data_IF_327805352955
#
_entry.id   IF_327805352955
#
_cell.length_a   1.000
_cell.length_b   1.000
_cell.length_c   1.000
_cell.angle_alpha   90.00
_cell.angle_beta   90.00
_cell.angle_gamma   90.00
#
_symmetry.space_group_name_H-M   'P 1'
#
loop_
_entity.id
_entity.type
_entity.pdbx_description
1 polymer ?
#
# COMPACT_ATOMS: atom_id res chain seq x y z
N UNK A 1 0.06 -15.05 4.58
CA UNK A 1 -0.76 -16.56 5.15
C UNK A 1 -1.50 -15.70 6.21
N UNK A 2 -2.80 -15.52 6.60
CA UNK A 2 -3.76 -15.22 7.07
C UNK A 2 -3.86 -16.34 8.04
N UNK A 3 -3.68 -16.40 9.06
CA UNK A 3 -4.02 -17.64 10.31
C UNK A 3 -5.44 -17.21 11.07
N UNK A 4 -6.13 -18.49 10.99
CA UNK A 4 -7.28 -18.38 11.12
C UNK A 4 -7.26 -17.99 12.91
N UNK A 5 -8.18 -16.99 13.40
CA UNK A 5 -8.10 -16.54 14.52
C UNK A 5 -8.48 -17.61 15.16
N UNK A 6 -7.45 -17.99 16.45
CA UNK A 6 -7.08 -18.55 17.38
C UNK A 6 -9.23 -19.11 17.72
N UNK A 7 -9.80 -17.77 18.14
CA UNK A 7 -11.15 -17.92 18.67
C UNK A 7 -12.16 -18.80 17.89
N UNK A 8 -11.86 -19.08 16.22
CA UNK A 8 -12.91 -19.87 15.11
C UNK A 8 -12.18 -21.04 15.70
N UNK A 9 -11.38 -21.38 16.12
CA UNK A 9 -10.64 -22.95 16.40
C UNK A 9 -10.87 -23.54 17.60
N UNK A 10 -11.13 -22.53 18.83
CA UNK A 10 -11.75 -23.21 19.91
C UNK A 10 -13.04 -23.32 19.89
N UNK A 11 -14.04 -21.99 19.39
CA UNK A 11 -15.45 -22.68 18.98
C UNK A 11 -15.90 -23.78 18.33
N UNK A 12 -15.01 -24.19 17.22
CA UNK A 12 -15.12 -25.37 16.45
C UNK A 12 -14.72 -27.03 17.09
N UNK A 13 -14.18 -26.45 18.39
CA UNK A 13 -13.76 -27.49 18.85
C UNK A 13 -15.25 -28.07 19.90
N UNK A 14 -15.78 -26.95 20.43
CA UNK A 14 -16.98 -27.39 21.56
C UNK A 14 -18.23 -27.92 20.66
N UNK A 15 -18.35 -27.76 19.25
CA UNK A 15 -19.13 -28.36 18.28
C UNK A 15 -19.23 -29.91 18.28
N UNK A 16 -17.78 -30.59 18.49
CA UNK A 16 -17.46 -32.41 18.55
C UNK A 16 -17.66 -33.00 19.65
N UNK A 17 -18.95 -31.91 21.06
CA UNK A 17 -18.33 -32.12 22.30
C UNK A 17 -20.02 -32.93 22.26
N UNK A 18 -20.40 -33.95 22.67
CA UNK A 18 -21.66 -34.35 22.50
C UNK A 18 -22.57 -33.48 23.69
N UNK A 19 -23.43 -32.96 23.75
CA UNK A 19 -24.13 -32.45 24.78
C UNK A 19 -24.48 -33.22 25.95
N UNK A 20 -23.71 -32.69 27.23
CA UNK A 20 -23.98 -33.37 28.57
C UNK A 20 -25.07 -32.98 28.82
N UNK A 21 -26.17 -34.20 28.66
CA UNK A 21 -27.88 -33.73 29.23
C UNK A 21 -27.85 -33.96 30.39
N UNK A 22 -28.12 -32.48 31.12
CA UNK A 22 -28.77 -32.96 32.38
C UNK A 22 -29.98 -33.61 32.63
N UNK A 23 -29.78 -34.30 33.28
CA UNK A 23 -31.24 -35.61 33.64
C UNK A 23 -32.81 -35.09 33.38
N UNK A 24 -32.87 -33.78 33.28
CA UNK A 24 -33.84 -32.97 33.23
C UNK A 24 -34.78 -32.61 32.02
N UNK A 25 -33.53 -32.34 31.15
CA UNK A 25 -33.91 -31.55 29.71
C UNK A 25 -34.45 -32.34 28.82
N UNK A 26 -35.54 -32.61 28.26
CA UNK A 26 -36.36 -32.80 27.37
C UNK A 26 -35.34 -32.32 25.99
N UNK A 27 -35.14 -33.71 25.03
CA UNK A 27 -34.35 -33.54 24.08
C UNK A 27 -34.93 -32.63 23.02
N UNK A 28 -36.05 -32.84 22.87
CA UNK A 28 -37.34 -31.81 22.37
C UNK A 28 -36.91 -30.14 22.43
N UNK A 29 -36.49 -29.76 23.73
CA UNK A 29 -35.88 -28.31 24.02
C UNK A 29 -34.31 -28.15 23.87
N UNK A 30 -34.00 -29.07 23.93
CA UNK A 30 -32.39 -28.97 23.28
C UNK A 30 -32.02 -28.85 21.78
N UNK A 31 -33.10 -29.39 21.13
CA UNK A 31 -32.95 -29.75 19.92
C UNK A 31 -33.86 -28.54 18.98
N UNK A 32 -34.67 -27.69 19.63
CA UNK A 32 -35.57 -26.06 18.95
C UNK A 32 -34.55 -25.27 19.64
N UNK A 33 -33.96 -25.37 20.80
CA UNK A 33 -32.57 -24.42 21.39
C UNK A 33 -31.75 -24.21 20.29
N UNK A 34 -31.18 -25.30 19.99
CA UNK A 34 -30.13 -25.47 19.04
C UNK A 34 -30.93 -25.41 17.02
N UNK A 35 -32.06 -25.33 16.99
CA UNK A 35 -32.32 -25.06 15.34
C UNK A 35 -32.17 -23.66 16.14
N UNK A 36 -32.85 -23.17 17.02
CA UNK A 36 -32.97 -21.45 17.05
C UNK A 36 -31.39 -20.71 16.48
N UNK A 37 -30.55 -21.53 17.53
CA UNK A 37 -29.12 -20.96 17.38
C UNK A 37 -28.45 -21.11 16.01
N UNK A 38 -28.97 -22.46 15.44
CA UNK A 38 -28.27 -22.27 13.67
C UNK A 38 -29.23 -21.51 12.73
N UNK A 39 -30.02 -20.85 13.20
CA UNK A 39 -31.33 -20.00 12.75
C UNK A 39 -30.62 -18.39 12.70
N UNK A 40 -30.27 -18.33 14.15
CA UNK A 40 -29.71 -16.86 13.96
C UNK A 40 -28.24 -16.53 13.47
N UNK A 41 -27.36 -17.97 13.70
CA UNK A 41 -25.98 -18.09 12.99
C UNK A 41 -26.28 -17.93 11.36
N UNK A 42 -27.00 -18.74 10.33
CA UNK A 42 -27.41 -18.02 9.51
C UNK A 42 -27.94 -16.78 8.91
N UNK A 43 -28.53 -16.21 9.71
CA UNK A 43 -28.58 -14.62 9.93
C UNK A 43 -27.71 -14.35 9.76
N UNK A 44 -27.19 -14.00 10.77
CA UNK A 44 -25.91 -13.33 11.02
C UNK A 44 -24.36 -13.82 10.16
N UNK A 45 -24.45 -14.79 9.38
CA UNK A 45 -23.75 -15.27 8.25
C UNK A 45 -23.76 -14.34 6.91
N UNK A 46 -25.41 -14.67 6.28
CA UNK A 46 -25.66 -13.72 5.28
C UNK A 46 -25.83 -12.45 5.76
N UNK A 47 -25.57 -11.63 6.68
CA UNK A 47 -25.25 -10.34 6.78
C UNK A 47 -24.05 -10.14 6.71
N UNK A 48 -22.80 -10.89 7.72
CA UNK A 48 -21.74 -10.50 6.82
C UNK A 48 -21.59 -11.22 5.85
N UNK A 49 -21.64 -11.91 4.98
CA UNK A 49 -21.53 -12.27 3.80
C UNK A 49 -21.63 -10.71 2.66
N UNK A 50 -22.98 -10.37 3.44
CA UNK A 50 -23.66 -8.76 2.26
C UNK A 50 -22.51 -7.87 2.45
N UNK A 51 -21.98 -7.49 3.99
CA UNK A 51 -21.35 -6.55 4.50
C UNK A 51 -19.96 -6.59 3.70
N UNK A 52 -19.46 -8.03 3.56
CA UNK A 52 -18.25 -8.50 2.66
C UNK A 52 -18.19 -7.82 1.08
N UNK A 53 -19.33 -8.38 0.82
CA UNK A 53 -19.42 -8.23 -1.04
C UNK A 53 -19.96 -6.44 -1.70
N UNK A 54 -20.50 -5.76 -0.13
CA UNK A 54 -20.90 -4.56 -0.25
C UNK A 54 -19.10 -3.81 0.38
N UNK A 55 -18.12 -4.36 0.82
CA UNK A 55 -16.79 -3.71 1.26
C UNK A 55 -15.81 -3.85 -0.32
N UNK A 56 -16.16 -5.14 -0.60
CA UNK A 56 -15.31 -5.93 -2.05
C UNK A 56 -16.11 -4.40 -3.48
N UNK A 57 -16.94 -4.59 -3.32
CA UNK A 57 -17.51 -3.31 -4.70
C UNK A 57 -16.85 -2.04 -4.54
N UNK A 58 -17.12 -1.74 -2.68
CA UNK A 58 -16.60 -0.46 -2.26
C UNK A 58 -14.67 -0.16 -2.77
N UNK A 59 -14.09 -1.32 -2.40
CA UNK A 59 -12.42 -1.48 -2.66
C UNK A 59 -12.14 -1.32 -4.42
N UNK A 60 -13.56 -2.08 -5.39
CA UNK A 60 -13.29 -1.83 -7.01
C UNK A 60 -13.36 -0.74 -7.63
N UNK A 61 -14.30 0.03 -6.72
CA UNK A 61 -14.67 1.54 -7.42
C UNK A 61 -13.62 2.37 -7.00
N UNK A 62 -12.64 2.00 -5.62
CA UNK A 62 -11.75 2.83 -5.34
C UNK A 62 -10.84 2.38 -6.05
N UNK A 63 -10.09 1.27 -6.71
CA UNK A 63 -9.04 0.72 -7.26
C UNK A 63 -9.31 1.09 -9.01
N UNK A 64 -10.60 1.31 -9.57
CA UNK A 64 -10.91 1.71 -10.77
C UNK A 64 -10.78 3.11 -10.62
N UNK A 65 -11.00 4.03 -9.82
CA UNK A 65 -11.00 5.33 -9.56
C UNK A 65 -9.27 5.94 -9.67
N UNK A 66 -8.41 4.96 -8.70
CA UNK A 66 -7.15 4.91 -8.85
C UNK A 66 -6.18 4.65 -9.74
N UNK A 67 -6.09 3.66 -10.84
CA UNK A 67 -5.92 3.79 -11.86
C UNK A 67 -6.53 4.28 -12.96
N UNK A 68 -7.46 5.28 -13.20
CA UNK A 68 -7.83 6.69 -13.69
C UNK A 68 -6.99 7.91 -13.47
N UNK A 69 -6.71 7.96 -12.47
CA UNK A 69 -5.84 9.39 -11.55
C UNK A 69 -4.39 9.26 -12.09
N UNK A 70 -3.64 7.68 -12.14
CA UNK A 70 -2.68 7.03 -11.96
C UNK A 70 -2.24 7.19 -13.86
N UNK A 71 -3.11 7.06 -14.57
CA UNK A 71 -3.27 7.06 -16.11
C UNK A 71 -3.24 8.84 -16.59
N UNK A 72 -4.67 9.87 -15.81
CA UNK A 72 -4.49 10.91 -15.65
C UNK A 72 -2.40 11.76 -15.62
N UNK A 73 -2.35 11.35 -14.18
CA UNK A 73 -1.26 11.79 -14.27
C UNK A 73 0.07 11.35 -14.49
N UNK A 74 0.11 10.64 -15.61
CA UNK A 74 1.30 10.12 -16.07
C UNK A 74 1.15 11.13 -17.28
N UNK A 75 0.36 10.86 -18.22
CA UNK A 75 -0.39 11.89 -19.19
C UNK A 75 0.03 13.42 -18.96
N UNK A 76 -0.56 14.07 -17.92
CA UNK A 76 0.03 14.93 -17.55
C UNK A 76 1.34 15.01 -17.57
N UNK A 77 2.54 14.52 -16.84
CA UNK A 77 3.66 14.46 -16.66
C UNK A 77 4.35 14.42 -17.93
N UNK A 78 3.61 13.45 -18.85
CA UNK A 78 4.39 13.35 -20.29
C UNK A 78 4.15 14.83 -21.39
N UNK A 79 2.96 15.12 -21.19
CA UNK A 79 2.58 16.77 -21.69
C UNK A 79 3.55 17.51 -21.00
N UNK A 80 3.97 17.82 -19.42
CA UNK A 80 4.92 18.64 -19.38
C UNK A 80 6.11 18.32 -19.32
N UNK A 81 6.73 17.02 -19.61
CA UNK A 81 8.22 16.70 -20.18
C UNK A 81 8.17 17.39 -21.53
N UNK A 82 7.19 16.93 -22.89
CA UNK A 82 6.70 17.41 -24.14
C UNK A 82 7.00 18.85 -23.91
N UNK A 83 6.11 19.69 -23.59
CA UNK A 83 6.04 21.26 -23.66
C UNK A 83 7.22 22.02 -22.87
N UNK A 84 8.03 21.05 -21.94
CA UNK A 84 9.64 21.95 -21.31
C UNK A 84 10.17 21.65 -22.37
N UNK A 85 10.53 20.18 -23.20
CA UNK A 85 11.69 20.23 -23.96
C UNK A 85 11.44 21.25 -25.29
N UNK A 86 10.28 21.24 -25.95
CA UNK A 86 9.96 22.41 -26.93
C UNK A 86 9.84 23.18 -26.33
N UNK A 87 9.83 23.77 -25.19
CA UNK A 87 9.87 25.30 -25.28
C UNK A 87 11.55 25.64 -24.44
N UNK A 88 12.16 24.56 -23.69
CA UNK A 88 13.27 25.07 -23.07
C UNK A 88 14.59 23.92 -24.07
N UNK A 89 15.11 24.38 -24.87
CA UNK A 89 16.06 23.86 -25.77
C UNK A 89 17.34 24.27 -25.12
N UNK A 90 17.46 24.40 -24.39
CA UNK A 90 19.08 24.66 -23.53
C UNK A 90 19.66 23.67 -23.03
N UNK A 91 20.91 23.44 -23.32
CA UNK A 91 21.63 22.19 -22.89
C UNK A 91 21.60 21.69 -20.98
N UNK A 92 21.60 23.21 -20.44
CA UNK A 92 21.11 23.27 -19.42
C UNK A 92 20.22 22.54 -18.72
N UNK A 93 19.21 22.96 -19.27
CA UNK A 93 17.72 22.19 -18.98
C UNK A 93 17.68 20.71 -19.32
N UNK A 94 18.34 20.73 -20.52
CA UNK A 94 18.58 18.80 -20.77
C UNK A 94 19.17 17.96 -20.05
N UNK A 95 20.26 18.51 -19.50
CA UNK A 95 21.23 17.93 -18.12
C UNK A 95 20.41 18.00 -17.10
N UNK A 96 19.57 18.83 -16.62
CA UNK A 96 18.78 19.18 -15.60
C UNK A 96 17.94 17.59 -15.24
N UNK A 97 17.15 17.72 -17.04
CA UNK A 97 15.91 16.43 -16.99
C UNK A 97 16.74 15.25 -16.87
N UNK A 98 18.06 15.23 -17.17
CA UNK A 98 18.28 13.77 -17.70
C UNK A 98 18.99 13.57 -15.79
N UNK A 99 19.06 14.59 -15.53
CA UNK A 99 19.67 14.29 -14.12
C UNK A 99 18.32 13.65 -12.93
N UNK A 100 17.36 14.57 -13.06
CA UNK A 100 16.17 14.42 -12.46
C UNK A 100 15.69 12.24 -12.84
N UNK A 101 15.03 12.53 -14.40
CA UNK A 101 14.87 10.82 -14.76
C UNK A 101 15.89 9.79 -14.45
N UNK A 102 17.30 9.93 -13.57
CA UNK A 102 18.07 9.47 -13.39
C UNK A 102 17.53 9.07 -11.45
N UNK A 103 16.69 9.97 -11.26
CA UNK A 103 16.03 9.78 -9.90
C UNK A 103 17.05 10.99 -8.90
N UNK A 104 17.96 11.58 -9.75
CA UNK A 104 18.30 13.06 -8.66
C UNK A 104 17.68 13.81 -8.33
N UNK A 105 17.28 14.26 -7.32
CA UNK A 105 16.64 15.71 -6.91
C UNK A 105 17.54 16.47 -6.04
N UNK A 106 17.27 17.96 -6.70
CA UNK A 106 17.87 18.66 -5.63
C UNK A 106 16.65 19.45 -5.08
N UNK A 107 16.73 19.13 -3.87
CA UNK A 107 16.09 20.16 -2.80
C UNK A 107 16.71 22.00 -2.00
N UNK A 108 16.34 22.88 -2.38
CA UNK A 108 17.51 24.03 -1.71
C UNK A 108 15.97 24.36 -0.76
N UNK A 109 16.39 24.15 0.41
CA UNK A 109 15.70 24.57 1.43
C UNK A 109 16.67 26.16 2.48
N UNK A 110 15.25 26.70 2.26
CA UNK A 110 15.22 27.90 2.76
C UNK A 110 16.40 28.30 3.98
N UNK A 111 17.75 28.54 4.17
CA UNK A 111 18.52 29.17 4.84
C UNK A 111 19.66 27.78 5.34
N UNK A 112 19.24 26.68 4.31
CA UNK A 112 19.82 25.37 5.02
C UNK A 112 20.47 25.11 3.86
N UNK A 113 21.74 24.37 3.81
CA UNK A 113 22.90 23.44 3.07
C UNK A 113 21.89 22.36 2.01
N UNK A 114 22.39 22.73 0.63
CA UNK A 114 21.33 21.84 -0.50
C UNK A 114 21.73 20.45 0.11
N UNK A 115 20.22 19.97 -0.41
CA UNK A 115 19.74 18.95 -0.09
C UNK A 115 19.67 17.92 -1.47
N UNK A 116 20.61 16.70 -1.74
CA UNK A 116 20.51 15.63 -2.21
C UNK A 116 19.50 14.93 -2.52
N UNK A 117 18.58 14.26 -2.72
CA UNK A 117 17.65 12.80 -2.56
C UNK A 117 18.07 12.20 -3.96
N UNK A 118 18.45 10.79 -3.86
CA UNK A 118 18.69 9.99 -4.70
C UNK A 118 17.67 8.62 -4.61
N UNK A 119 16.82 8.49 -5.94
CA UNK A 119 15.57 7.41 -5.41
C UNK A 119 16.43 6.27 -6.38
N UNK A 120 16.89 5.31 -5.70
CA UNK A 120 17.41 3.91 -6.53
C UNK A 120 16.35 3.22 -6.93
N UNK A 121 16.36 2.87 -8.67
CA UNK A 121 15.48 2.07 -9.42
C UNK A 121 15.49 0.73 -8.70
N UNK A 122 16.44 0.48 -8.63
CA UNK A 122 16.59 -1.15 -8.18
C UNK A 122 16.07 -1.59 -6.79
N UNK A 123 16.17 -0.93 -5.56
CA UNK A 123 15.66 -1.37 -4.43
C UNK A 123 15.01 -0.37 -3.35
N UNK A 124 13.91 0.63 -4.37
CA UNK A 124 12.87 1.48 -3.98
C UNK A 124 14.12 2.15 -2.20
N UNK A 125 14.88 2.59 -2.42
CA UNK A 125 15.67 3.26 -1.81
C UNK A 125 15.84 4.47 -1.63
N UNK A 126 15.67 5.61 -0.85
CA UNK A 126 15.82 6.63 -0.92
C UNK A 126 17.13 7.20 -0.26
N UNK A 127 17.83 7.46 -0.61
CA UNK A 127 19.14 8.32 -0.06
C UNK A 127 19.22 9.59 -0.10
N UNK A 128 19.45 10.11 1.13
CA UNK A 128 19.38 11.68 1.26
C UNK A 128 20.91 12.00 1.98
N UNK A 129 21.58 12.91 0.84
CA UNK A 129 22.88 13.85 1.23
C UNK A 129 22.56 15.18 1.33
N UNK A 130 23.05 15.57 2.56
CA UNK A 130 23.30 16.79 2.87
C UNK A 130 24.13 17.38 2.44
N UNK A 131 24.25 18.56 1.59
CA UNK A 131 25.55 18.88 0.98
C UNK A 131 26.35 20.03 1.41
N UNK A 132 27.82 19.62 2.66
CA UNK A 132 28.05 20.87 3.32
C UNK A 132 29.69 20.95 2.36
N UNK A 133 29.59 22.19 2.81
CA UNK A 133 30.95 23.02 1.70
C UNK A 133 31.99 21.98 2.28
N UNK A 134 32.22 21.35 3.08
CA UNK A 134 33.50 20.70 3.70
C UNK A 134 33.51 19.55 3.08
N UNK A 135 32.06 18.71 2.20
CA UNK A 135 32.78 17.67 1.31
C UNK A 135 33.15 18.69 0.10
N UNK A 136 34.20 17.24 -0.59
CA UNK A 136 35.11 17.18 -1.88
C UNK A 136 33.19 16.98 -3.32
N UNK A 137 33.27 18.24 -4.19
CA UNK A 137 32.52 17.96 -5.65
C UNK A 137 32.67 16.22 -5.49
N UNK A 138 34.18 15.52 -6.21
CA UNK A 138 34.05 14.31 -5.97
C UNK A 138 33.91 13.62 -5.53
N UNK A 139 33.56 13.74 -3.79
CA UNK A 139 33.24 12.40 -3.32
C UNK A 139 31.31 12.38 -3.85
N UNK A 140 30.73 13.93 -3.75
CA UNK A 140 29.54 14.15 -4.00
C UNK A 140 29.01 13.30 -4.89
N UNK A 141 29.51 13.24 -6.23
CA UNK A 141 29.48 12.56 -7.46
C UNK A 141 29.48 11.06 -7.41
N UNK A 142 30.41 11.17 -6.70
CA UNK A 142 30.91 9.46 -6.51
C UNK A 142 30.03 8.21 -5.76
N UNK A 143 29.13 9.49 -4.72
CA UNK A 143 28.27 8.72 -3.81
C UNK A 143 27.41 8.84 -4.64
N UNK A 144 26.50 9.68 -5.18
CA UNK A 144 25.27 9.66 -6.45
C UNK A 144 25.63 8.30 -7.07
N UNK A 145 26.41 8.10 -8.15
CA UNK A 145 26.91 7.33 -8.98
C UNK A 145 26.52 6.25 -8.21
N UNK A 146 27.39 5.63 -7.37
CA UNK A 146 27.03 4.60 -6.02
C UNK A 146 25.96 4.29 -5.33
N UNK A 147 25.29 4.90 -5.24
CA UNK A 147 23.40 4.91 -5.23
C UNK A 147 22.62 5.03 -6.25
N UNK A 148 22.76 5.20 -7.20
CA UNK A 148 22.01 4.77 -8.61
C UNK A 148 22.54 3.48 -9.19
N UNK A 149 23.81 3.21 -9.22
CA UNK A 149 24.50 1.68 -9.91
C UNK A 149 24.35 0.33 -8.88
N UNK A 150 23.52 0.56 -7.91
CA UNK A 150 23.32 -0.32 -6.78
C UNK A 150 22.03 -1.11 -6.75
#
# INVERSE_FOLDING_TARGET
MLQPDASILERLAEYGTAPVLKEDESIFKVMNAKSIELDNLKVSLAKRLTDLESTINQMDMVKVNLARHSEEVSHQKEQALATNIATNFNSNSMRISLYKSLGVHIEELDNMNDKIIVFGPSKNLTSVLQVDEKYLDYFISNYIWEKIGT
#
